data_IF_387536329743
#
_entry.id   IF_387536329743
#
_cell.length_a   1.000
_cell.length_b   1.000
_cell.length_c   1.000
_cell.angle_alpha   90.00
_cell.angle_beta   90.00
_cell.angle_gamma   90.00
#
_symmetry.space_group_name_H-M   'P 1'
#
loop_
_entity.id
_entity.type
_entity.pdbx_description
1 polymer ?
#
# COMPACT_ATOMS: atom_id res chain seq x y z
N UNK A 1 -10.33 -4.02 3.96
CA UNK A 1 -9.25 -3.62 4.68
C UNK A 1 -8.90 -2.14 5.04
N UNK A 2 -8.34 -1.21 5.72
CA UNK A 2 -8.11 0.09 5.44
C UNK A 2 -6.69 0.29 5.11
N UNK A 3 -6.41 1.43 4.56
CA UNK A 3 -5.46 1.63 4.16
C UNK A 3 -4.22 1.42 4.56
N UNK A 4 -4.48 2.12 5.82
CA UNK A 4 -3.26 1.84 6.71
C UNK A 4 -2.97 0.12 6.44
N UNK A 5 -3.70 -0.58 6.83
CA UNK A 5 -3.10 -2.16 6.95
C UNK A 5 -2.98 -2.96 5.57
N UNK A 6 -3.60 -2.13 4.14
CA UNK A 6 -2.90 -2.78 2.88
C UNK A 6 -1.41 -1.89 2.79
N UNK A 7 -1.05 -0.31 3.49
CA UNK A 7 0.26 -0.25 3.15
C UNK A 7 1.38 -0.95 4.28
N UNK A 8 0.96 -1.41 5.53
CA UNK A 8 1.59 -2.28 5.87
C UNK A 8 1.53 -4.17 5.07
N UNK A 9 0.49 -4.22 4.75
CA UNK A 9 0.94 -5.39 3.88
C UNK A 9 1.69 -5.38 2.35
N UNK A 10 1.42 -4.16 1.95
CA UNK A 10 2.56 -4.57 0.81
C UNK A 10 4.01 -3.80 1.35
N UNK A 11 4.02 -2.97 2.76
CA UNK A 11 4.97 -2.80 2.52
C UNK A 11 6.25 -4.00 3.40
N UNK A 12 5.67 -4.86 3.60
CA UNK A 12 5.89 -5.49 4.75
C UNK A 12 6.42 -6.56 3.98
N UNK A 13 7.64 -6.70 2.96
CA UNK A 13 8.45 -7.53 2.25
C UNK A 13 8.17 -8.93 2.70
N UNK A 14 8.25 -10.20 2.35
CA UNK A 14 8.28 -10.90 2.85
C UNK A 14 7.13 -11.88 1.80
N UNK A 15 7.54 -13.23 1.75
CA UNK A 15 6.57 -13.82 1.42
C UNK A 15 5.01 -13.05 1.59
N UNK A 16 4.29 -13.38 1.34
CA UNK A 16 2.28 -12.83 2.15
C UNK A 16 2.04 -14.21 2.56
N UNK A 17 1.62 -14.48 3.36
CA UNK A 17 1.24 -15.37 3.92
C UNK A 17 -0.09 -15.36 3.40
N UNK A 18 -0.73 -14.54 2.95
CA UNK A 18 -2.08 -14.83 2.44
C UNK A 18 -2.46 -14.23 1.04
N UNK A 19 -2.17 -14.90 0.12
CA UNK A 19 -2.40 -14.07 -1.11
C UNK A 19 -3.71 -13.56 -1.72
N UNK A 20 -4.44 -13.69 -1.03
CA UNK A 20 -6.06 -13.09 -1.04
C UNK A 20 -5.78 -11.79 -0.29
N UNK A 21 -5.13 -11.54 0.89
CA UNK A 21 -4.97 -11.10 1.72
C UNK A 21 -3.81 -9.72 0.82
N UNK A 22 -3.38 -10.14 0.38
CA UNK A 22 -2.29 -9.61 -0.22
C UNK A 22 -2.78 -8.69 -1.68
N UNK A 23 -3.98 -9.48 -2.45
CA UNK A 23 -4.51 -8.91 -3.67
C UNK A 23 -5.29 -7.70 -3.15
N UNK A 24 -6.21 -7.83 -2.03
CA UNK A 24 -7.45 -7.08 -1.43
C UNK A 24 -5.99 -5.82 -0.89
N UNK A 25 -5.00 -5.93 -0.30
CA UNK A 25 -3.83 -4.74 -0.22
C UNK A 25 -4.14 -4.02 -1.55
N UNK A 26 -3.63 -3.88 -2.36
CA UNK A 26 -3.21 -3.83 -3.63
C UNK A 26 -4.65 -3.62 -4.04
N UNK A 27 -5.79 -3.97 -4.57
CA UNK A 27 -6.90 -3.30 -4.62
C UNK A 27 -7.06 -2.18 -3.96
N UNK A 28 -6.81 -2.06 -2.45
CA UNK A 28 -7.16 -1.22 -1.48
C UNK A 28 -6.48 -0.02 -2.30
N UNK A 29 -5.18 -0.09 -2.11
CA UNK A 29 -4.07 0.95 -2.98
C UNK A 29 -4.61 1.38 -4.14
N UNK A 30 -4.79 0.57 -5.15
CA UNK A 30 -5.36 1.08 -6.11
C UNK A 30 -6.88 1.67 -6.40
N UNK A 31 -7.54 1.49 -5.58
CA UNK A 31 -8.85 2.58 -5.56
C UNK A 31 -8.12 3.87 -4.35
N UNK A 32 -7.56 3.66 -3.12
CA UNK A 32 -6.83 5.36 -3.02
C UNK A 32 -6.09 5.86 -3.86
N UNK A 33 -5.65 5.20 -5.31
CA UNK A 33 -5.12 6.35 -5.73
C UNK A 33 -5.54 6.43 -6.83
N UNK A 34 -6.83 6.53 -6.79
CA UNK A 34 -7.75 7.00 -8.12
C UNK A 34 -8.47 6.10 -8.71
N UNK A 35 -8.02 4.49 -9.04
CA UNK A 35 -8.21 3.53 -9.61
C UNK A 35 -7.17 3.20 -10.51
N UNK A 36 -6.49 4.06 -11.07
CA UNK A 36 -5.70 3.02 -11.73
C UNK A 36 -3.85 3.40 -11.11
N UNK A 37 -2.92 2.64 -11.10
CA UNK A 37 -1.98 2.92 -10.74
C UNK A 37 -1.13 1.34 -10.86
N UNK A 38 0.34 1.90 -11.30
CA UNK A 38 1.06 1.02 -11.73
C UNK A 38 2.07 0.49 -10.40
N UNK A 39 2.49 -0.69 -10.29
CA UNK A 39 3.10 -0.96 -9.23
C UNK A 39 4.14 -0.23 -8.61
N UNK A 40 4.57 0.73 -9.57
CA UNK A 40 5.82 1.29 -8.23
C UNK A 40 5.10 2.26 -7.85
N UNK A 41 3.85 2.98 -8.04
CA UNK A 41 2.65 4.08 -7.38
C UNK A 41 2.47 3.23 -5.96
N UNK A 42 1.93 2.09 -6.55
CA UNK A 42 1.66 1.41 -5.08
C UNK A 42 2.91 1.31 -4.19
N UNK A 43 3.82 0.73 -4.49
CA UNK A 43 5.06 0.27 -3.41
C UNK A 43 5.18 2.62 -2.84
N UNK A 44 5.30 2.86 -3.60
CA UNK A 44 5.41 4.62 -3.17
C UNK A 44 3.98 4.66 -2.28
N UNK A 45 3.07 4.01 -2.84
CA UNK A 45 1.96 4.91 -1.76
C UNK A 45 2.00 3.83 -0.42
N UNK A 46 2.88 2.68 -0.51
CA UNK A 46 2.76 2.13 1.04
C UNK A 46 3.70 2.37 1.36
N UNK A 47 4.96 2.88 1.21
CA UNK A 47 5.74 3.30 1.77
C UNK A 47 5.90 4.80 2.26
N UNK A 48 4.89 5.47 1.69
CA UNK A 48 4.83 6.93 2.31
C UNK A 48 3.73 7.15 3.45
N UNK A 49 3.78 6.04 3.84
CA UNK A 49 2.83 5.89 5.03
C UNK A 49 2.98 7.08 6.70
N UNK A 50 4.12 7.01 6.65
CA UNK A 50 4.41 7.64 7.91
C UNK A 50 4.80 9.55 6.94
N UNK A 51 5.45 9.15 6.26
CA UNK A 51 6.57 10.21 5.18
C UNK A 51 5.50 10.99 5.55
N UNK A 52 4.09 10.84 5.07
CA UNK A 52 3.34 12.28 5.34
C UNK A 52 3.95 13.05 5.76
N UNK A 53 3.51 13.01 7.08
CA UNK A 53 3.72 13.72 8.10
C UNK A 53 4.80 14.13 8.31
N UNK A 54 5.86 13.89 8.34
CA UNK A 54 6.93 14.18 7.76
C UNK A 54 8.12 15.12 7.26
N UNK A 55 7.38 15.27 6.39
CA UNK A 55 7.85 15.22 5.35
C UNK A 55 8.18 16.52 5.62
N UNK A 56 7.75 16.78 6.12
CA UNK A 56 8.27 18.57 5.74
C UNK A 56 9.26 18.58 5.99
N UNK A 57 9.87 18.75 5.98
CA UNK A 57 10.53 19.12 6.21
C UNK A 57 11.20 19.82 5.91
#
# INVERSE_FOLDING_TARGET
MTEAEAKAIISSYGAPANIAEHIEAINTAIRALGGKATMAEIWRWAKNDKDSDNDTP
#
